data_IF_668643984462
#
_entry.id   IF_668643984462
#
_cell.length_a   1.000
_cell.length_b   1.000
_cell.length_c   1.000
_cell.angle_alpha   90.00
_cell.angle_beta   90.00
_cell.angle_gamma   90.00
#
_symmetry.space_group_name_H-M   'P 1'
#
loop_
_entity.id
_entity.type
_entity.pdbx_description
1 polymer ?
#
# COMPACT_ATOMS: atom_id res chain seq x y z
N UNK A 1 -4.94 3.39 23.61
CA UNK A 1 -5.73 3.45 23.01
C UNK A 1 -5.48 2.98 21.38
N UNK A 2 -5.92 1.51 21.11
CA UNK A 2 -5.48 1.06 19.64
C UNK A 2 -7.15 1.19 19.08
N UNK A 3 -6.22 1.17 17.46
CA UNK A 3 -7.24 1.52 16.92
C UNK A 3 -8.42 0.73 16.96
N UNK A 4 -8.01 -0.55 17.14
CA UNK A 4 -9.03 -2.09 17.54
C UNK A 4 -10.19 -1.39 18.12
N UNK A 5 -9.86 -0.82 19.24
CA UNK A 5 -10.53 -0.18 20.74
C UNK A 5 -12.03 0.18 20.25
N UNK A 6 -12.13 1.18 19.45
CA UNK A 6 -13.11 2.20 18.61
C UNK A 6 -13.70 1.51 17.31
N UNK A 7 -13.39 0.63 16.95
CA UNK A 7 -13.86 0.04 15.55
C UNK A 7 -14.46 -1.46 15.46
N UNK A 8 -15.80 -1.22 16.45
CA UNK A 8 -16.64 -2.66 16.74
C UNK A 8 -17.51 -2.89 15.71
N UNK A 9 -17.35 -3.46 14.87
CA UNK A 9 -18.29 -4.29 13.53
C UNK A 9 -19.46 -3.51 13.46
N UNK A 10 -19.72 -2.40 13.06
CA UNK A 10 -20.00 -1.31 12.47
C UNK A 10 -18.97 -0.71 11.62
N UNK A 11 -19.63 -0.91 10.26
CA UNK A 11 -18.84 -0.40 9.45
C UNK A 11 -17.67 0.65 9.78
N UNK A 12 -16.70 0.14 9.87
CA UNK A 12 -15.27 1.47 9.70
C UNK A 12 -15.85 2.89 8.58
N UNK A 13 -16.14 3.27 9.63
CA UNK A 13 -16.18 4.73 8.15
C UNK A 13 -14.69 5.00 7.72
N UNK A 14 -15.07 5.66 6.51
CA UNK A 14 -13.81 6.14 5.64
C UNK A 14 -13.05 6.97 6.45
N UNK A 15 -13.56 7.53 7.00
CA UNK A 15 -12.57 9.18 7.70
C UNK A 15 -11.93 8.29 9.58
N UNK A 16 -12.70 7.38 9.88
CA UNK A 16 -12.22 6.61 11.02
C UNK A 16 -11.31 5.82 10.75
N UNK A 17 -10.88 5.00 9.21
CA UNK A 17 -10.03 4.41 8.54
C UNK A 17 -8.99 4.89 8.45
N UNK A 18 -9.32 6.00 7.24
CA UNK A 18 -7.91 7.01 7.13
C UNK A 18 -7.27 7.83 8.53
N UNK A 19 -7.83 8.19 9.70
CA UNK A 19 -7.75 8.31 10.85
C UNK A 19 -6.52 7.53 11.49
N UNK A 20 -7.03 5.89 11.27
CA UNK A 20 -6.29 4.95 11.89
C UNK A 20 -4.53 4.78 11.36
N UNK A 21 -5.09 4.84 9.45
CA UNK A 21 -3.99 5.20 8.78
C UNK A 21 -3.01 5.81 9.11
N UNK A 22 -3.70 7.34 9.73
CA UNK A 22 -2.70 8.15 9.55
C UNK A 22 -1.94 7.97 10.94
N UNK A 23 -2.84 7.48 12.15
CA UNK A 23 -1.95 7.56 12.96
C UNK A 23 -0.87 6.55 13.31
N UNK A 24 -1.49 5.04 12.74
CA UNK A 24 -0.09 3.92 13.23
C UNK A 24 0.97 3.81 12.43
N UNK A 25 0.71 4.61 10.99
CA UNK A 25 2.06 4.91 10.23
C UNK A 25 2.67 6.35 10.43
N UNK A 26 2.30 6.82 11.46
CA UNK A 26 2.93 8.33 11.80
C UNK A 26 4.55 7.97 11.84
N UNK A 27 5.18 8.81 11.52
CA UNK A 27 7.10 8.38 12.09
C UNK A 27 7.49 7.56 11.36
N UNK A 28 6.86 6.77 10.07
CA UNK A 28 7.49 6.10 9.49
C UNK A 28 8.51 6.42 8.98
N UNK A 29 9.85 6.04 8.65
CA UNK A 29 11.14 6.75 8.27
C UNK A 29 11.03 6.44 6.74
N UNK A 30 11.39 8.24 5.97
CA UNK A 30 11.59 8.16 5.07
C UNK A 30 12.09 7.57 3.79
N UNK A 31 11.22 6.53 2.96
CA UNK A 31 12.80 5.90 1.94
C UNK A 31 13.24 6.62 1.68
N UNK A 32 14.25 6.23 1.30
CA UNK A 32 15.82 7.18 0.12
C UNK A 32 14.82 7.45 -1.43
N UNK A 33 14.55 6.41 -1.96
CA UNK A 33 14.05 6.04 -3.19
C UNK A 33 12.43 6.69 -3.77
N UNK A 34 12.34 7.77 -4.20
CA UNK A 34 10.84 8.43 -4.56
C UNK A 34 9.87 7.19 -5.35
N UNK A 35 8.96 7.68 -5.64
CA UNK A 35 7.84 7.22 -6.41
C UNK A 35 8.32 7.20 -8.06
N UNK A 36 9.00 8.58 -8.01
CA UNK A 36 9.49 8.85 -9.82
C UNK A 36 10.39 8.38 -10.05
N UNK A 37 11.22 7.56 -9.28
CA UNK A 37 12.71 7.03 -9.26
C UNK A 37 12.07 5.40 -9.50
N UNK A 38 10.74 5.13 -8.88
CA UNK A 38 10.48 3.74 -9.23
C UNK A 38 9.55 3.84 -10.53
N UNK A 39 8.63 4.83 -10.71
CA UNK A 39 8.53 4.73 -11.88
C UNK A 39 9.13 4.75 -13.22
N UNK A 40 10.54 5.18 -13.21
CA UNK A 40 11.69 5.21 -13.89
C UNK A 40 11.88 3.49 -14.33
N UNK A 41 12.11 3.12 -13.35
CA UNK A 41 12.42 1.73 -13.36
C UNK A 41 11.15 0.64 -13.93
N UNK A 42 10.08 1.24 -13.72
CA UNK A 42 8.89 0.36 -14.57
C UNK A 42 8.84 0.56 -16.33
N UNK A 43 9.11 2.09 -16.53
CA UNK A 43 8.99 2.46 -17.52
C UNK A 43 10.24 2.02 -18.36
N UNK A 44 11.23 1.88 -17.95
CA UNK A 44 12.73 1.82 -18.48
C UNK A 44 12.49 -0.35 -18.68
N UNK A 45 11.70 -0.71 -17.67
CA UNK A 45 11.37 -2.07 -17.35
C UNK A 45 12.88 -2.62 -17.20
N UNK A 46 13.09 -4.00 -17.98
CA UNK A 46 14.41 -4.58 -17.93
C UNK A 46 15.72 -4.39 -18.59
N UNK A 47 15.23 -3.22 -19.61
CA UNK A 47 16.54 -2.52 -20.43
C UNK A 47 17.09 -1.84 -19.46
N UNK A 48 18.43 -2.09 -19.55
CA UNK A 48 19.75 -1.25 -18.60
C UNK A 48 19.84 0.22 -19.36
N UNK A 49 19.44 1.25 -19.47
CA UNK A 49 20.41 2.31 -18.91
C UNK A 49 19.34 3.35 -18.09
N UNK A 50 19.24 3.51 -16.83
CA UNK A 50 18.80 4.39 -16.44
C UNK A 50 20.14 5.12 -16.10
N UNK A 51 20.46 6.38 -16.39
CA UNK A 51 21.75 7.10 -16.38
C UNK A 51 21.59 7.37 -14.99
N UNK A 52 22.46 7.57 -14.61
CA UNK A 52 22.84 8.80 -12.78
C UNK A 52 22.58 9.72 -12.87
N UNK A 53 21.96 10.30 -14.01
CA UNK A 53 21.89 12.03 -14.17
C UNK A 53 20.08 11.90 -14.10
N UNK A 54 20.02 11.10 -15.04
CA UNK A 54 18.20 10.64 -15.14
C UNK A 54 17.97 10.28 -13.74
N UNK A 55 18.12 9.20 -13.15
CA UNK A 55 17.81 8.55 -11.74
C UNK A 55 18.07 10.08 -10.42
N UNK A 56 18.79 10.70 -10.77
CA UNK A 56 19.44 11.72 -9.70
C UNK A 56 18.41 13.17 -9.83
N UNK A 57 17.74 13.11 -11.26
CA UNK A 57 16.85 14.15 -11.95
C UNK A 57 15.15 13.69 -11.00
N UNK A 58 14.76 12.71 -11.81
CA UNK A 58 13.89 12.05 -10.47
C UNK A 58 13.70 12.40 -9.74
N UNK A 59 14.51 11.93 -8.76
CA UNK A 59 14.85 12.57 -7.40
C UNK A 59 14.42 13.86 -6.96
N UNK A 60 15.10 14.54 -7.66
CA UNK A 60 15.10 16.02 -7.32
C UNK A 60 13.79 16.60 -7.29
N UNK A 61 12.92 15.82 -7.88
CA UNK A 61 11.15 16.54 -8.35
C UNK A 61 10.44 16.09 -7.13
N UNK A 62 10.79 15.28 -6.21
CA UNK A 62 10.51 14.84 -4.84
C UNK A 62 9.93 15.56 -4.11
N UNK A 63 8.72 15.64 -3.31
CA UNK A 63 8.05 16.72 -2.81
C UNK A 63 7.59 16.58 -1.34
N UNK A 64 7.29 15.52 -0.74
CA UNK A 64 7.49 14.84 0.30
C UNK A 64 7.97 14.90 1.23
N UNK A 65 7.92 15.48 2.19
CA UNK A 65 8.91 15.26 3.31
C UNK A 65 8.54 14.42 4.40
N UNK A 66 7.38 14.09 4.20
CA UNK A 66 6.37 12.46 4.88
C UNK A 66 5.38 12.13 3.96
N UNK A 67 4.89 10.81 4.17
CA UNK A 67 4.20 10.05 3.38
C UNK A 67 2.62 10.77 2.90
N UNK A 68 2.44 11.47 4.55
CA UNK A 68 1.34 12.18 3.49
C UNK A 68 1.38 13.67 2.84
N UNK A 69 2.24 13.88 2.35
CA UNK A 69 2.95 15.16 1.80
C UNK A 69 2.75 14.26 0.13
N UNK A 70 2.37 13.58 0.08
CA UNK A 70 2.67 12.51 -1.61
C UNK A 70 1.10 13.45 -2.27
N UNK A 71 1.22 13.82 -2.96
CA UNK A 71 -0.17 14.29 -4.36
C UNK A 71 -0.96 13.08 -4.65
N UNK A 72 -2.03 13.14 -4.70
CA UNK A 72 -2.97 12.17 -4.54
C UNK A 72 -2.70 11.96 -6.37
N UNK A 73 -2.77 12.97 -6.71
CA UNK A 73 -1.98 12.50 -8.83
C UNK A 73 -0.83 11.84 -8.77
N UNK A 74 0.18 12.02 -7.82
CA UNK A 74 1.46 11.23 -7.84
C UNK A 74 1.07 9.81 -7.43
N UNK A 75 0.24 9.40 -6.44
CA UNK A 75 -0.37 8.20 -6.24
C UNK A 75 -1.02 7.69 -7.46
N UNK A 76 -1.95 8.02 -8.11
CA UNK A 76 -2.65 8.01 -9.66
C UNK A 76 -1.70 7.46 -10.68
N UNK A 77 -1.08 8.29 -10.55
CA UNK A 77 0.30 7.90 -11.89
C UNK A 77 1.09 6.80 -11.47
N UNK A 78 1.56 6.74 -10.26
CA UNK A 78 2.00 5.70 -9.51
C UNK A 78 1.67 4.38 -9.08
N UNK A 79 0.14 3.68 -9.60
CA UNK A 79 -0.71 2.91 -9.01
C UNK A 79 -0.19 1.80 -8.91
N UNK A 80 1.18 0.63 -10.01
CA UNK A 80 1.07 -0.03 -9.38
C UNK A 80 2.60 -0.40 -9.27
N UNK A 81 3.35 0.64 -8.55
CA UNK A 81 4.57 0.16 -7.93
C UNK A 81 5.00 0.22 -6.72
N UNK A 82 3.77 -0.52 -5.61
CA UNK A 82 4.23 -0.85 -4.41
C UNK A 82 4.60 -2.25 -4.68
N UNK A 83 4.32 -2.83 -6.11
CA UNK A 83 4.75 -4.37 -6.25
C UNK A 83 6.04 -4.15 -6.67
N UNK A 84 6.99 -3.60 -6.79
CA UNK A 84 8.65 -3.56 -6.85
C UNK A 84 8.91 -2.51 -5.62
N UNK A 85 8.50 -2.40 -4.68
CA UNK A 85 9.46 -1.79 -3.57
C UNK A 85 9.49 -2.89 -2.49
N UNK A 86 10.91 -2.96 -1.92
CA UNK A 86 11.39 -3.55 -0.62
C UNK A 86 11.03 -2.99 0.33
N UNK A 87 10.90 -3.72 1.74
CA UNK A 87 10.40 -3.57 2.94
C UNK A 87 10.71 -2.08 3.27
N UNK A 88 11.70 -1.59 3.24
CA UNK A 88 11.60 -0.07 3.62
C UNK A 88 10.51 1.08 2.67
N UNK A 89 10.69 0.89 1.61
CA UNK A 89 9.85 1.44 0.38
C UNK A 89 8.37 1.14 0.81
N UNK A 90 8.13 0.38 0.90
CA UNK A 90 6.71 -0.59 1.13
C UNK A 90 6.26 -0.19 2.63
N UNK A 91 7.25 0.27 3.53
CA UNK A 91 6.44 0.86 4.88
C UNK A 91 6.30 2.02 4.75
N UNK A 92 6.75 3.31 3.77
CA UNK A 92 6.90 4.25 3.52
C UNK A 92 5.51 4.49 2.98
N UNK A 93 5.21 4.10 1.52
CA UNK A 93 4.44 4.20 0.70
C UNK A 93 3.33 3.79 0.93
N UNK A 94 3.11 2.38 1.78
CA UNK A 94 1.52 1.90 2.16
C UNK A 94 0.61 2.77 2.43
N UNK A 95 0.62 3.28 3.02
CA UNK A 95 -0.13 4.24 3.96
C UNK A 95 -0.62 5.19 3.10
N UNK A 96 0.10 6.15 2.14
CA UNK A 96 -0.47 6.79 1.19
C UNK A 96 -1.18 6.07 0.04
N UNK A 97 -1.23 4.60 -0.26
CA UNK A 97 -1.99 4.06 -0.94
C UNK A 97 -3.25 3.85 -0.65
N UNK A 98 -3.07 3.53 0.66
CA UNK A 98 -4.30 2.81 1.35
C UNK A 98 -4.84 3.98 1.67
N UNK A 99 -4.74 5.49 2.43
CA UNK A 99 -5.11 6.61 2.54
C UNK A 99 -5.72 6.84 1.08
N UNK A 100 -5.29 6.80 0.41
CA UNK A 100 -6.01 7.47 -1.13
C UNK A 100 -7.22 6.12 -1.50
N UNK A 101 -6.73 4.83 -1.66
CA UNK A 101 -7.70 4.08 -1.40
C UNK A 101 -9.10 3.97 -1.21
N UNK A 102 -8.82 4.31 0.06
CA UNK A 102 -10.20 4.61 1.69
C UNK A 102 -11.25 5.50 0.88
N UNK A 103 -10.13 7.13 0.62
CA UNK A 103 -10.77 8.34 0.44
C UNK A 103 -11.45 8.21 -1.15
N UNK A 104 -10.79 7.32 -2.37
CA UNK A 104 -11.61 7.23 -3.53
C UNK A 104 -12.38 6.12 -3.83
N UNK A 105 -12.80 5.08 -2.67
CA UNK A 105 -13.03 3.68 -2.85
C UNK A 105 -14.23 3.73 -3.99
N UNK A 106 -15.20 4.55 -3.52
CA UNK A 106 -16.44 4.85 -4.80
C UNK A 106 -15.56 5.07 -6.39
N UNK A 107 -14.83 5.45 -7.02
CA UNK A 107 -14.20 5.71 -8.21
C UNK A 107 -13.99 3.97 -8.68
N UNK A 108 -14.01 3.96 -9.83
CA UNK A 108 -14.38 2.82 -10.91
C UNK A 108 -12.69 2.58 -11.55
N UNK A 109 -12.43 1.44 -11.79
CA UNK A 109 -11.00 1.05 -11.70
C UNK A 109 -10.55 1.67 -12.90
N UNK A 110 -11.20 2.10 -14.11
CA UNK A 110 -11.23 2.96 -15.47
C UNK A 110 -10.95 4.06 -14.90
N UNK A 111 -10.91 5.03 -13.92
CA UNK A 111 -10.43 6.15 -13.64
C UNK A 111 -9.35 5.86 -12.56
N UNK A 112 -8.86 5.12 -11.85
CA UNK A 112 -7.92 4.34 -11.25
C UNK A 112 -7.83 3.17 -10.74
N UNK A 113 -6.91 2.55 -10.65
CA UNK A 113 -6.65 1.01 -10.17
C UNK A 113 -6.09 1.17 -8.97
N UNK A 114 -6.12 2.20 -8.24
CA UNK A 114 -4.63 2.05 -6.82
C UNK A 114 -5.50 1.36 -5.80
N UNK A 115 -6.69 1.42 -5.84
CA UNK A 115 -7.62 -0.01 -5.25
C UNK A 115 -7.10 -0.76 -4.96
N UNK A 116 -7.32 -1.26 -6.47
CA UNK A 116 -7.00 -3.19 -6.57
C UNK A 116 -5.33 -3.22 -6.66
N UNK A 117 -4.34 -2.40 -7.44
CA UNK A 117 -3.22 -2.69 -6.84
C UNK A 117 -2.68 -2.56 -5.31
N UNK A 118 -3.60 -1.64 -4.76
CA UNK A 118 -2.98 -1.65 -3.27
C UNK A 118 -3.43 -3.13 -2.40
N UNK A 119 -5.03 -3.32 -3.03
CA UNK A 119 -4.46 -4.99 -2.70
C UNK A 119 -4.20 -6.10 -3.05
N UNK A 120 -3.96 -5.77 -4.27
CA UNK A 120 -2.51 -6.95 -4.74
C UNK A 120 -1.61 -6.84 -4.37
N UNK A 121 -0.85 -5.69 -3.78
CA UNK A 121 0.40 -5.92 -3.28
C UNK A 121 0.41 -5.81 -1.52
N UNK A 122 -0.51 -6.18 -1.22
CA UNK A 122 -0.95 -6.88 0.13
C UNK A 122 -1.12 -8.31 0.33
N UNK A 123 -1.32 -9.07 -0.85
CA UNK A 123 -1.83 -10.29 -1.20
C UNK A 123 -0.78 -11.65 -1.43
N UNK A 124 -0.21 -11.97 -0.73
CA UNK A 124 0.93 -12.71 -1.16
C UNK A 124 -0.13 -14.10 -1.49
N UNK A 125 0.00 -14.60 -2.66
CA UNK A 125 -1.33 -15.50 -3.04
C UNK A 125 -0.29 -16.58 -3.99
N UNK A 126 1.20 -16.11 -3.75
CA UNK A 126 2.00 -17.11 -4.49
C UNK A 126 1.83 -18.26 -4.29
N UNK A 127 1.81 -18.82 -5.25
CA UNK A 127 1.45 -20.79 -4.59
C UNK A 127 2.95 -21.41 -4.87
N UNK A 128 4.25 -20.45 -5.42
CA UNK A 128 5.32 -21.02 -5.12
C UNK A 128 5.84 -20.67 -3.78
N UNK A 129 6.33 -21.20 -2.90
CA UNK A 129 6.52 -20.66 -1.53
C UNK A 129 7.94 -19.69 -1.31
N UNK A 130 9.04 -19.71 -2.79
CA UNK A 130 10.24 -18.86 -2.52
C UNK A 130 9.40 -17.40 -2.88
N UNK A 131 8.33 -17.72 -3.93
CA UNK A 131 7.90 -16.09 -4.57
C UNK A 131 7.13 -15.61 -3.27
N UNK A 132 6.55 -16.48 -2.40
CA UNK A 132 5.56 -16.24 -1.43
C UNK A 132 6.25 -15.26 -0.54
N UNK A 133 7.57 -16.19 -0.06
CA UNK A 133 8.71 -15.58 1.19
C UNK A 133 8.82 -14.47 0.63
N UNK A 134 9.29 -14.26 -0.60
CA UNK A 134 9.28 -13.08 -1.10
C UNK A 134 8.37 -11.51 -1.02
N UNK A 135 7.29 -12.30 -1.49
CA UNK A 135 6.27 -11.50 -1.43
C UNK A 135 5.89 -10.73 0.27
N UNK A 136 6.32 -12.00 1.02
CA UNK A 136 6.20 -11.44 2.29
C UNK A 136 7.07 -10.78 3.09
N UNK A 137 8.38 -10.38 2.56
CA UNK A 137 9.41 -10.30 3.07
C UNK A 137 9.31 -8.06 3.27
N UNK A 138 8.97 -7.96 2.38
CA UNK A 138 8.13 -6.43 2.67
C UNK A 138 7.54 -6.06 3.62
N UNK A 139 6.64 -7.00 4.16
CA UNK A 139 5.92 -7.14 5.53
C UNK A 139 7.06 -6.77 6.73
N UNK A 140 8.34 -7.34 6.72
CA UNK A 140 9.06 -7.45 7.61
C UNK A 140 9.37 -6.39 8.93
N UNK A 141 9.27 -4.85 8.34
CA UNK A 141 9.39 -3.65 9.39
C UNK A 141 7.96 -3.37 10.21
N UNK A 142 7.13 -4.30 9.89
CA UNK A 142 5.41 -3.77 10.57
C UNK A 142 5.50 -4.03 11.78
N UNK A 143 5.31 -3.05 12.21
CA UNK A 143 4.73 -3.58 13.83
C UNK A 143 3.20 -3.74 13.86
N UNK A 144 2.99 -4.71 15.33
CA UNK A 144 1.59 -4.96 15.42
C UNK A 144 0.35 -3.98 15.21
N UNK A 145 0.37 -2.73 15.86
CA UNK A 145 -0.66 -1.63 14.96
C UNK A 145 -0.60 -1.00 13.44
N UNK A 146 0.31 -1.19 12.90
CA UNK A 146 0.59 -1.34 11.65
C UNK A 146 -0.31 -1.87 10.97
N UNK A 147 -0.06 -3.30 11.12
CA UNK A 147 -0.51 -5.16 11.15
C UNK A 147 -2.12 -4.83 10.60
N UNK A 148 -2.89 -4.48 12.05
CA UNK A 148 -3.86 -4.24 12.49
C UNK A 148 -4.27 -3.34 11.62
N UNK A 149 -3.82 -1.78 11.20
CA UNK A 149 -4.63 -1.16 10.27
C UNK A 149 -4.54 -1.44 8.68
N UNK A 150 -3.80 -2.04 8.50
CA UNK A 150 -3.67 -3.26 7.09
C UNK A 150 -5.00 -4.51 7.31
N UNK A 151 -5.43 -5.01 8.48
CA UNK A 151 -6.52 -5.89 8.18
C UNK A 151 -7.78 -5.07 8.27
N UNK A 152 -7.88 -3.87 9.07
CA UNK A 152 -9.10 -2.51 8.85
C UNK A 152 -8.91 -2.38 7.39
N UNK A 153 -7.58 -1.76 6.92
CA UNK A 153 -8.26 -1.41 5.25
C UNK A 153 -8.52 -2.42 4.34
N UNK A 154 -8.03 -3.75 4.51
CA UNK A 154 -8.25 -4.71 3.91
C UNK A 154 -10.03 -5.10 4.35
N UNK A 155 -10.27 -5.52 5.21
CA UNK A 155 -11.68 -5.64 5.59
C UNK A 155 -12.59 -4.38 5.19
N UNK A 156 -12.19 -3.31 5.17
CA UNK A 156 -12.97 -2.14 4.65
C UNK A 156 -13.11 -2.33 3.40
N UNK A 157 -12.28 -2.68 2.56
CA UNK A 157 -12.46 -3.28 0.96
C UNK A 157 -12.84 -4.23 0.75
N UNK A 158 -13.26 -5.29 1.46
CA UNK A 158 -14.17 -6.47 1.11
C UNK A 158 -15.48 -6.28 1.70
N UNK A 159 -16.14 -5.07 2.44
CA UNK A 159 -17.15 -4.39 2.72
C UNK A 159 -17.82 -3.68 1.42
N UNK A 160 -16.73 -2.52 0.97
CA UNK A 160 -17.27 -1.39 -0.06
C UNK A 160 -17.10 -1.88 -1.64
N UNK A 161 -16.04 -3.23 -1.66
CA UNK A 161 -16.10 -3.30 -3.34
C UNK A 161 -16.16 -5.10 -3.70
N UNK A 162 -17.44 -4.99 -4.57
CA UNK A 162 -18.32 -6.09 -4.21
C UNK A 162 -17.40 -6.81 -5.90
N UNK A 163 -16.47 -6.31 -6.36
CA UNK A 163 -15.27 -6.82 -7.77
C UNK A 163 -14.52 -7.67 -7.20
N UNK A 164 -13.22 -7.98 -8.21
CA UNK A 164 -12.20 -8.79 -7.90
C UNK A 164 -11.12 -8.15 -6.45
N UNK A 165 -11.18 -6.99 -6.70
CA UNK A 165 -10.51 -6.63 -5.56
C UNK A 165 -10.95 -7.15 -4.00
N UNK A 166 -12.21 -6.99 -3.89
CA UNK A 166 -13.26 -7.19 -2.87
C UNK A 166 -12.76 -8.50 -2.55
N UNK A 167 -12.70 -9.74 -3.23
CA UNK A 167 -12.61 -10.98 -2.99
C UNK A 167 -10.95 -11.71 -2.87
N UNK A 168 -9.75 -10.21 -3.42
CA UNK A 168 -8.42 -10.31 -2.69
C UNK A 168 -8.24 -10.09 -1.39
N UNK A 169 -9.37 -9.07 -1.41
CA UNK A 169 -9.35 -8.82 0.26
C UNK A 169 -9.30 -9.44 1.42
N UNK A 170 -10.47 -10.12 1.05
CA UNK A 170 -10.94 -11.62 1.88
C UNK A 170 -9.85 -12.41 1.96
N UNK A 171 -9.59 -12.95 0.82
CA UNK A 171 -7.99 -14.15 0.41
C UNK A 171 -6.82 -13.17 1.00
N UNK A 172 -6.17 -11.92 1.24
CA UNK A 172 -5.36 -11.78 1.75
C UNK A 172 -5.67 -11.78 3.31
N UNK A 173 -6.43 -11.77 3.53
CA UNK A 173 -7.11 -11.88 5.02
C UNK A 173 -6.70 -13.28 6.00
N UNK A 174 -7.74 -14.09 4.98
CA UNK A 174 -7.57 -15.80 5.16
C UNK A 174 -6.09 -15.97 5.17
N UNK A 175 -5.49 -15.65 4.53
CA UNK A 175 -4.31 -16.35 3.97
C UNK A 175 -3.11 -15.88 4.83
N UNK A 176 -2.81 -14.66 5.46
CA UNK A 176 -1.78 -14.12 5.66
C UNK A 176 -2.04 -13.09 6.68
N UNK A 177 -3.44 -11.98 6.60
CA UNK A 177 -3.16 -10.83 7.72
C UNK A 177 -3.48 -11.59 9.05
N UNK A 178 -5.23 -12.41 8.67
CA UNK A 178 -5.50 -13.00 9.90
C UNK A 178 -5.14 -14.44 10.24
N UNK A 179 -4.29 -15.07 9.78
CA UNK A 179 -3.94 -16.80 9.64
C UNK A 179 -3.49 -16.66 11.02
N UNK A 180 -2.72 -15.84 11.73
CA UNK A 180 -2.04 -16.17 13.37
C UNK A 180 -2.48 -15.76 14.29
N UNK A 181 -4.09 -15.51 14.04
CA UNK A 181 -4.73 -15.01 15.07
C UNK A 181 -6.14 -15.88 15.67
N UNK A 182 -5.96 -17.10 15.08
CA UNK A 182 -6.53 -18.32 15.30
C UNK A 182 -6.03 -19.22 16.25
#
# INVERSE_FOLDING_TARGET
>A
MNCSDNLSTATADAASLIACIEREFAGTQRAETSLRQFLLTDKYGMSEDISEREWAASGKERVDSIWQEIPDAEIEECEGLLAHMEAEEFLYYLPAYMRYAVAYHHRTSWETDVLGMTVHALSPFERNRDLRAHAIAKYAGFNAAQRQAVVLFLTFVAQVDESLSGQYALDALANYWQADTA
#
